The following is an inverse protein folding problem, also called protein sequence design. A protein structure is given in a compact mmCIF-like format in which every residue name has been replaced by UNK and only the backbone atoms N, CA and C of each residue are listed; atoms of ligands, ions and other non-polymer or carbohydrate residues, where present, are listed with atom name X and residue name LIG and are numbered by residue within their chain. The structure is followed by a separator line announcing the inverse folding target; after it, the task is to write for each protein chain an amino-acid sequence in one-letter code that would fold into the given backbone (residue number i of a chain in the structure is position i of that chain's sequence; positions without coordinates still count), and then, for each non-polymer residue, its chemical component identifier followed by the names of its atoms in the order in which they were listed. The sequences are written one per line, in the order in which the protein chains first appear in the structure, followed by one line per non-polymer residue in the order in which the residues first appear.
data_IF_227516906430
#
_entry.id   IF_227516906430
#
_cell.length_a   1.000
_cell.length_b   1.000
_cell.length_c   1.000
_cell.angle_alpha   90.00
_cell.angle_beta   90.00
_cell.angle_gamma   90.00
#
_symmetry.space_group_name_H-M   'P 1'
#
loop_
_entity.id
_entity.type
_entity.pdbx_description
1 polymer ?
#
# COMPACT_ATOMS: atom_id res chain seq x y z
N UNK A 1 13.54 -5.82 -20.68
CA UNK A 1 12.88 -7.14 -19.95
C UNK A 1 11.76 -7.61 -20.96
N UNK A 2 11.15 -7.17 -21.84
CA UNK A 2 10.72 -7.75 -22.77
C UNK A 2 11.05 -8.51 -24.17
N UNK A 3 12.71 -8.89 -23.82
CA UNK A 3 13.09 -9.01 -24.76
C UNK A 3 12.98 -10.69 -24.78
N UNK A 4 13.11 -11.64 -26.02
CA UNK A 4 12.87 -12.78 -25.41
C UNK A 4 13.94 -13.82 -24.39
N UNK A 5 14.85 -13.26 -24.22
CA UNK A 5 15.94 -13.93 -23.38
C UNK A 5 15.57 -13.80 -21.55
N UNK A 6 14.75 -12.69 -21.82
CA UNK A 6 13.81 -12.36 -20.09
C UNK A 6 12.58 -13.35 -19.85
N UNK A 7 12.13 -12.90 -21.25
CA UNK A 7 10.35 -13.67 -21.18
C UNK A 7 11.26 -14.89 -21.39
N UNK A 8 11.75 -15.93 -21.80
CA UNK A 8 12.45 -17.06 -21.63
C UNK A 8 12.95 -17.57 -20.00
N UNK A 9 13.71 -17.22 -19.43
CA UNK A 9 13.95 -17.11 -18.40
C UNK A 9 12.56 -16.98 -17.50
N UNK A 10 12.67 -16.04 -17.06
CA UNK A 10 10.85 -16.19 -16.37
C UNK A 10 9.72 -17.32 -16.85
N UNK A 11 9.69 -17.74 -17.74
CA UNK A 11 8.80 -19.17 -18.17
C UNK A 11 9.62 -20.09 -17.65
N UNK A 12 11.22 -20.32 -18.18
CA UNK A 12 11.49 -21.44 -17.81
C UNK A 12 11.74 -21.71 -15.77
N UNK A 13 11.88 -20.80 -15.11
CA UNK A 13 11.55 -20.69 -13.80
C UNK A 13 10.25 -20.87 -13.39
N UNK A 14 9.57 -20.26 -13.88
CA UNK A 14 8.03 -20.93 -13.67
C UNK A 14 7.81 -22.47 -13.75
N UNK A 15 8.16 -22.69 -15.22
CA UNK A 15 8.50 -24.20 -15.33
C UNK A 15 8.66 -25.04 -14.80
N UNK A 16 10.15 -24.75 -14.01
CA UNK A 16 10.99 -25.95 -13.34
C UNK A 16 10.45 -25.68 -11.84
N UNK A 17 9.87 -24.44 -11.51
CA UNK A 17 8.76 -24.49 -10.14
C UNK A 17 7.64 -25.36 -9.96
N UNK A 18 6.72 -25.96 -10.99
CA UNK A 18 6.29 -26.55 -11.02
C UNK A 18 6.70 -28.12 -10.44
N UNK A 19 7.64 -28.30 -10.71
CA UNK A 19 8.23 -29.56 -10.44
C UNK A 19 8.34 -29.86 -8.75
N UNK A 20 8.49 -28.50 -7.80
CA UNK A 20 9.29 -28.33 -6.91
C UNK A 20 7.66 -28.25 -6.00
N UNK A 21 7.67 -28.75 -4.88
CA UNK A 21 6.56 -29.09 -4.23
C UNK A 21 6.15 -27.78 -3.21
N UNK A 22 7.11 -27.01 -2.96
CA UNK A 22 6.56 -25.89 -2.19
C UNK A 22 6.20 -25.20 -2.75
N UNK A 23 6.34 -24.63 -3.86
CA UNK A 23 5.44 -24.19 -4.70
C UNK A 23 4.12 -24.14 -5.44
N UNK A 24 4.16 -25.76 -5.03
CA UNK A 24 2.42 -26.50 -5.78
C UNK A 24 1.36 -26.24 -4.54
N UNK A 25 0.23 -25.66 -4.66
CA UNK A 25 -1.06 -25.59 -4.21
C UNK A 25 -1.65 -26.88 -4.32
N UNK A 26 -1.80 -27.28 -5.65
CA UNK A 26 -2.30 -28.55 -6.31
C UNK A 26 -2.47 -28.37 -7.82
N UNK A 27 -2.16 -29.89 -8.08
CA UNK A 27 -2.39 -30.82 -9.48
C UNK A 27 -2.72 -29.59 -10.09
N UNK A 28 -3.66 -29.21 -10.48
CA UNK A 28 -4.71 -28.09 -10.92
C UNK A 28 -3.94 -26.38 -10.61
N UNK A 29 -3.37 -26.22 -10.50
CA UNK A 29 -2.92 -25.02 -9.69
C UNK A 29 -1.63 -24.35 -10.20
N UNK A 30 -1.28 -23.00 -10.27
CA UNK A 30 -0.30 -22.59 -11.15
C UNK A 30 0.98 -22.51 -9.92
N UNK A 31 2.45 -22.24 -10.74
CA UNK A 31 3.34 -22.43 -9.38
C UNK A 31 2.92 -21.41 -8.73
N UNK A 32 2.96 -21.05 -7.29
CA UNK A 32 3.42 -20.05 -6.37
C UNK A 32 4.73 -19.35 -6.26
N UNK A 33 5.91 -19.59 -7.23
CA UNK A 33 6.71 -18.88 -7.23
C UNK A 33 6.47 -18.06 -7.61
N UNK A 34 7.45 -16.94 -6.20
CA UNK A 34 7.48 -15.04 -6.72
C UNK A 34 8.54 -15.11 -7.68
N UNK A 35 8.22 -13.95 -8.83
CA UNK A 35 9.00 -13.43 -9.69
C UNK A 35 8.86 -11.96 -9.62
N UNK A 36 9.78 -11.42 -8.95
CA UNK A 36 9.70 -9.86 -9.21
C UNK A 36 10.74 -9.29 -10.53
N UNK A 37 10.18 -8.68 -11.00
CA UNK A 37 10.95 -7.78 -12.33
C UNK A 37 10.94 -6.22 -11.11
N UNK A 38 12.98 -6.16 -11.86
CA UNK A 38 13.18 -4.78 -11.80
C UNK A 38 12.86 -4.07 -13.33
N UNK A 39 12.10 -3.64 -13.21
CA UNK A 39 11.38 -2.95 -15.26
C UNK A 39 10.59 -1.56 -15.06
N UNK A 40 11.21 -0.66 -14.18
CA UNK A 40 10.31 0.53 -14.11
C UNK A 40 9.39 1.15 -14.96
N UNK A 41 10.31 1.33 -16.44
CA UNK A 41 9.56 1.77 -17.74
C UNK A 41 8.76 0.99 -18.46
N UNK A 42 8.89 -0.42 -17.52
CA UNK A 42 7.57 -1.11 -18.61
C UNK A 42 7.14 -2.26 -17.74
N UNK A 43 6.76 -2.04 -16.86
CA UNK A 43 6.20 -2.91 -15.48
C UNK A 43 5.13 -3.33 -15.64
N UNK A 44 3.89 -2.49 -16.73
CA UNK A 44 2.95 -3.32 -17.15
C UNK A 44 3.19 -4.37 -18.65
N UNK A 45 4.22 -4.30 -19.13
CA UNK A 45 4.55 -4.73 -20.14
C UNK A 45 4.79 -6.50 -19.62
N UNK A 46 5.70 -5.93 -18.87
CA UNK A 46 6.54 -7.19 -18.10
C UNK A 46 5.22 -8.36 -17.40
N UNK A 47 4.47 -7.59 -17.03
CA UNK A 47 3.79 -8.81 -16.25
C UNK A 47 2.14 -8.57 -17.16
N UNK A 48 1.83 -8.54 -17.91
CA UNK A 48 1.13 -8.43 -19.51
C UNK A 48 1.89 -10.24 -20.42
N UNK A 49 3.16 -9.79 -20.83
CA UNK A 49 3.90 -10.45 -21.75
C UNK A 49 4.70 -11.20 -21.26
N UNK A 50 5.40 -11.91 -19.78
CA UNK A 50 6.02 -12.30 -19.69
C UNK A 50 5.86 -13.74 -18.13
N UNK A 51 6.21 -14.60 -17.87
CA UNK A 51 5.77 -15.28 -16.29
C UNK A 51 5.82 -14.78 -15.53
N UNK A 52 5.98 -13.27 -15.77
CA UNK A 52 6.21 -12.65 -13.92
C UNK A 52 5.13 -12.30 -13.30
N UNK A 53 5.01 -12.38 -12.23
CA UNK A 53 4.17 -12.09 -10.91
C UNK A 53 4.05 -10.88 -10.25
N UNK A 54 5.22 -10.42 -9.97
CA UNK A 54 5.18 -9.22 -10.07
C UNK A 54 6.38 -8.52 -10.31
N UNK A 55 6.21 -6.97 -10.26
CA UNK A 55 7.36 -5.85 -10.64
C UNK A 55 7.30 -4.37 -9.82
N UNK A 56 8.79 -4.40 -9.85
CA UNK A 56 9.49 -2.97 -8.91
C UNK A 56 8.84 -1.36 -9.80
N UNK A 57 7.95 -0.55 -9.24
CA UNK A 57 7.54 0.65 -9.95
C UNK A 57 7.31 1.82 -8.74
N UNK A 58 7.80 3.19 -9.16
CA UNK A 58 8.23 3.86 -8.57
C UNK A 58 6.98 4.84 -8.43
N UNK A 59 5.78 4.71 -8.73
CA UNK A 59 4.49 5.67 -9.08
C UNK A 59 4.48 5.95 -8.35
N UNK A 60 3.85 5.31 -6.88
CA UNK A 60 2.96 5.25 -5.73
C UNK A 60 4.31 6.37 -4.49
N UNK A 61 5.94 5.76 -4.59
CA UNK A 61 7.21 5.97 -4.01
C UNK A 61 7.27 8.27 -4.64
N UNK A 62 7.28 8.21 -5.92
CA UNK A 62 7.05 9.37 -6.43
C UNK A 62 5.69 10.49 -6.29
N UNK A 63 4.43 9.48 -6.32
CA UNK A 63 3.33 10.56 -5.84
C UNK A 63 3.48 11.31 -4.21
N UNK A 64 4.07 9.55 -3.29
CA UNK A 64 4.30 10.46 -1.77
C UNK A 64 4.98 11.41 -1.50
N UNK A 65 6.63 11.20 -2.18
CA UNK A 65 7.46 12.08 -2.17
C UNK A 65 7.09 13.59 -2.53
N UNK A 66 6.13 13.83 -3.74
CA UNK A 66 5.14 14.86 -4.12
C UNK A 66 4.69 15.70 -3.25
N UNK A 67 3.57 14.52 -2.68
CA UNK A 67 2.62 15.30 -1.90
C UNK A 67 3.03 15.72 -0.67
N UNK A 68 4.09 14.85 -0.31
CA UNK A 68 4.48 15.39 1.65
C UNK A 68 5.38 16.50 0.81
N UNK A 69 6.11 16.82 0.05
CA UNK A 69 7.00 18.17 -0.43
C UNK A 69 6.05 18.76 -0.51
N UNK A 70 4.80 19.07 -1.18
CA UNK A 70 4.05 19.98 -1.30
C UNK A 70 2.47 20.41 -1.26
N UNK A 71 2.55 19.06 0.02
CA UNK A 71 1.81 19.40 0.88
C UNK A 71 0.16 19.64 0.67
N UNK A 72 0.14 18.22 -0.55
CA UNK A 72 -1.10 18.46 -1.10
C UNK A 72 -1.84 17.04 -1.10
N UNK A 73 -2.84 16.59 -1.54
CA UNK A 73 -3.77 15.47 -2.02
C UNK A 73 -4.44 15.26 -3.48
N UNK A 74 -3.93 14.50 -3.97
CA UNK A 74 -4.79 14.22 -5.39
C UNK A 74 -5.48 13.16 -5.01
N UNK A 75 -6.49 13.01 -6.76
CA UNK A 75 -7.01 11.75 -7.16
C UNK A 75 -5.60 11.04 -7.56
N UNK A 76 -5.07 11.34 -8.21
CA UNK A 76 -4.10 10.34 -8.55
C UNK A 76 -3.47 9.68 -7.40
N UNK A 77 -3.24 9.99 -6.57
CA UNK A 77 -2.58 9.25 -4.78
C UNK A 77 -3.53 7.95 -4.91
N UNK A 78 -5.12 8.34 -5.20
CA UNK A 78 -6.13 7.75 -4.70
C UNK A 78 -6.26 6.29 -5.98
N UNK A 79 -5.87 6.57 -7.19
CA UNK A 79 -5.66 6.15 -8.28
C UNK A 79 -4.52 4.90 -7.97
N UNK A 80 -3.34 5.26 -7.56
CA UNK A 80 -2.50 4.61 -7.36
C UNK A 80 -2.39 3.34 -6.76
N UNK A 81 -3.25 3.63 -5.17
CA UNK A 81 -3.87 2.51 -4.15
C UNK A 81 -4.48 1.32 -5.01
N UNK A 82 -4.83 1.43 -6.28
CA UNK A 82 -5.61 0.36 -6.92
C UNK A 82 -4.70 0.41 -8.41
N UNK A 83 -3.99 -0.68 -8.36
CA UNK A 83 -2.96 -0.77 -9.89
C UNK A 83 -3.84 -1.01 -11.19
N UNK A 84 -5.04 -1.23 -10.76
CA UNK A 84 -6.15 -1.37 -12.03
C UNK A 84 -6.19 -0.46 -12.67
N UNK A 85 -6.66 0.95 -11.76
CA UNK A 85 -6.80 2.36 -12.50
C UNK A 85 -5.37 2.81 -13.40
N UNK A 86 -4.41 2.51 -13.25
CA UNK A 86 -3.33 2.15 -14.12
C UNK A 86 -2.78 1.25 -14.82
N UNK A 87 -3.84 0.44 -15.47
CA UNK A 87 -3.22 -0.09 -16.29
C UNK A 87 -2.22 -2.01 -16.28
N UNK A 88 -2.58 -1.89 -14.94
CA UNK A 88 -1.76 -3.66 -14.20
C UNK A 88 -2.47 -4.39 -14.55
N UNK A 89 -2.85 -5.34 -15.14
CA UNK A 89 -3.24 -6.65 -15.44
C UNK A 89 -3.46 -7.04 -13.95
N UNK A 90 -4.65 -7.83 -13.72
CA UNK A 90 -4.86 -8.73 -12.29
C UNK A 90 -4.48 -10.16 -12.43
N UNK A 91 -4.55 -10.48 -13.84
CA UNK A 91 -4.28 -11.97 -13.56
C UNK A 91 -3.34 -12.34 -15.20
N UNK A 92 -2.56 -13.45 -15.12
CA UNK A 92 -2.26 -13.72 -16.68
C UNK A 92 -2.21 -15.17 -16.79
N UNK A 93 -2.53 -15.81 -18.13
CA UNK A 93 -2.64 -17.14 -18.47
C UNK A 93 -1.34 -17.95 -18.59
N UNK A 94 -1.61 -18.87 -17.78
CA UNK A 94 -0.30 -19.83 -17.28
C UNK A 94 -0.96 -20.91 -17.98
N UNK A 95 0.15 -22.08 -17.40
CA UNK A 95 0.12 -23.40 -17.05
C UNK A 95 0.30 -23.98 -15.89
N UNK A 96 -0.41 -24.98 -15.85
CA UNK A 96 -0.22 -25.92 -14.51
C UNK A 96 1.07 -26.92 -14.90
N UNK A 97 0.64 -27.77 -13.89
CA UNK A 97 1.87 -29.23 -14.27
C UNK A 97 1.17 -30.12 -15.02
N UNK A 98 0.09 -30.49 -15.33
CA UNK A 98 -0.46 -31.29 -16.41
C UNK A 98 -0.32 -29.99 -17.81
N UNK A 99 -0.23 -28.52 -17.87
CA UNK A 99 0.08 -28.29 -18.99
C UNK A 99 -1.36 -27.87 -19.52
N UNK A 100 -2.54 -27.68 -19.10
CA UNK A 100 -4.13 -26.79 -18.70
C UNK A 100 -3.72 -25.47 -18.52
N UNK A 101 -4.46 -24.85 -19.17
CA UNK A 101 -4.52 -23.23 -18.92
C UNK A 101 -4.92 -23.27 -17.31
N UNK A 102 -4.43 -22.28 -16.90
CA UNK A 102 -4.76 -21.26 -15.37
C UNK A 102 -4.46 -20.26 -15.41
N UNK A 103 -5.05 -19.11 -14.50
CA UNK A 103 -4.85 -17.96 -14.38
C UNK A 103 -4.17 -17.39 -12.60
N UNK A 104 -2.91 -16.89 -13.25
CA UNK A 104 -2.24 -16.84 -12.45
C UNK A 104 -2.38 -15.69 -11.75
N UNK A 105 -2.23 -14.73 -10.57
CA UNK A 105 -2.39 -13.54 -10.15
C UNK A 105 -1.28 -13.03 -10.16
N UNK A 106 -1.17 -11.63 -11.04
CA UNK A 106 -0.28 -11.05 -11.11
C UNK A 106 -0.29 -9.34 -10.32
N UNK A 107 0.46 -8.83 -9.98
CA UNK A 107 0.30 -7.32 -8.76
C UNK A 107 1.98 -6.49 -8.85
N UNK A 108 2.18 -5.08 -8.95
CA UNK A 108 2.78 -4.71 -8.88
C UNK A 108 3.01 -4.64 -7.14
N UNK A 109 4.80 -4.51 -6.92
CA UNK A 109 5.39 -3.31 -5.47
C UNK A 109 5.03 -2.48 -5.51
N UNK A 110 4.00 -2.18 -4.45
CA UNK A 110 3.78 -0.94 -3.97
C UNK A 110 4.28 -0.74 -2.65
N UNK A 111 5.18 0.22 -2.75
CA UNK A 111 6.26 1.02 -1.53
C UNK A 111 6.00 2.62 -1.02
N UNK A 112 6.50 3.05 -0.25
CA UNK A 112 7.10 4.68 0.35
C UNK A 112 7.94 5.09 0.48
N UNK A 113 8.95 3.68 0.41
CA UNK A 113 10.50 4.16 1.00
C UNK A 113 11.19 2.96 0.50
N UNK A 114 12.63 2.79 0.05
CA UNK A 114 13.50 2.00 0.05
C UNK A 114 14.79 2.74 -0.28
N UNK A 115 15.62 1.72 -0.37
CA UNK A 115 17.62 1.73 -0.51
C UNK A 115 17.73 2.39 -1.17
N UNK A 116 17.23 2.90 -2.49
CA UNK A 116 17.93 4.05 -3.53
C UNK A 116 17.18 5.22 -2.71
N UNK A 117 15.90 5.43 -1.99
CA UNK A 117 15.58 7.02 -2.08
C UNK A 117 15.83 7.41 -0.62
N UNK A 118 15.79 8.67 -0.79
CA UNK A 118 15.73 9.47 0.85
C UNK A 118 14.15 8.47 1.80
N UNK A 119 14.27 8.68 2.97
CA UNK A 119 13.36 8.56 3.69
C UNK A 119 11.94 9.35 3.51
N UNK A 120 10.84 8.98 3.46
CA UNK A 120 9.44 10.21 3.07
C UNK A 120 9.75 10.78 4.03
N UNK A 121 9.82 11.23 5.07
CA UNK A 121 9.96 12.50 6.20
C UNK A 121 10.87 13.49 5.57
N UNK A 122 11.89 12.89 4.97
CA UNK A 122 13.03 13.84 4.02
C UNK A 122 12.00 14.80 3.66
N UNK A 123 10.71 14.84 3.15
CA UNK A 123 10.16 15.10 2.17
C UNK A 123 9.30 16.05 2.91
N UNK A 124 8.97 15.81 4.23
CA UNK A 124 8.51 16.91 4.85
C UNK A 124 8.99 17.52 5.12
N UNK A 125 10.39 17.65 5.66
CA UNK A 125 11.22 18.46 6.22
C UNK A 125 12.59 18.08 6.57
N UNK A 126 13.28 18.63 6.75
CA UNK A 126 14.81 18.44 6.93
C UNK A 126 15.28 19.28 8.47
N UNK A 127 16.35 18.36 9.21
CA UNK A 127 16.76 19.24 10.49
C UNK A 127 18.19 19.40 10.70
N UNK A 128 18.42 20.52 11.23
CA UNK A 128 20.37 20.13 11.29
C UNK A 128 20.95 20.57 10.32
N UNK A 129 22.48 20.84 9.84
CA UNK A 129 23.13 21.26 9.19
C UNK A 129 24.18 20.46 8.08
N UNK A 130 24.52 20.71 6.75
CA UNK A 130 24.99 20.09 6.31
C UNK A 130 24.57 19.44 4.91
N UNK A 131 25.26 18.96 4.16
CA UNK A 131 25.34 18.97 2.69
C UNK A 131 23.81 17.95 2.54
N UNK A 132 23.21 17.05 3.48
CA UNK A 132 22.37 15.98 3.38
C UNK A 132 21.62 15.51 4.66
N UNK A 133 20.59 16.71 4.76
CA UNK A 133 20.55 16.82 6.40
C UNK A 133 19.19 15.92 6.74
N UNK A 134 19.28 15.48 7.67
CA UNK A 134 18.10 14.15 8.22
C UNK A 134 17.27 14.46 7.95
N UNK A 135 15.58 14.31 8.14
CA UNK A 135 14.44 14.33 7.88
C UNK A 135 14.47 14.67 9.66
N UNK A 136 13.63 15.74 9.35
CA UNK A 136 12.62 16.51 10.69
C UNK A 136 11.87 15.50 11.38
N UNK A 137 12.18 14.12 12.37
CA UNK A 137 11.30 13.49 13.15
C UNK A 137 10.40 14.36 13.78
N UNK A 138 10.10 15.23 14.07
CA UNK A 138 9.01 16.35 14.64
C UNK A 138 7.73 16.30 13.92
N UNK A 139 8.32 15.64 12.57
CA UNK A 139 7.22 15.66 11.38
C UNK A 139 6.48 14.09 11.13
N UNK A 140 7.33 12.89 12.14
CA UNK A 140 6.65 11.89 11.71
C UNK A 140 5.39 11.93 11.59
N UNK A 141 4.58 11.90 12.15
CA UNK A 141 2.87 12.19 12.24
C UNK A 141 2.65 12.48 11.12
N UNK A 142 3.15 13.37 9.96
CA UNK A 142 2.68 13.00 8.45
C UNK A 142 2.63 11.79 8.00
N UNK A 143 3.49 11.05 8.01
CA UNK A 143 3.88 9.82 7.83
C UNK A 143 2.36 8.99 7.98
N UNK A 144 2.13 9.19 8.91
CA UNK A 144 0.49 8.17 9.29
C UNK A 144 -0.59 7.98 7.87
N UNK A 145 -0.78 8.93 7.27
CA UNK A 145 -1.78 8.30 6.48
C UNK A 145 -1.13 7.51 5.08
N UNK A 146 -0.20 8.25 4.82
CA UNK A 146 0.68 7.16 4.17
C UNK A 146 0.60 5.70 4.63
N UNK A 147 1.22 5.03 5.46
CA UNK A 147 1.29 3.94 5.90
C UNK A 147 -0.20 3.88 6.10
N UNK A 148 -1.17 4.25 6.43
CA UNK A 148 -2.64 3.48 6.44
C UNK A 148 -2.70 3.31 5.14
N UNK A 149 -2.58 4.13 4.07
CA UNK A 149 -2.48 3.95 2.39
C UNK A 149 -1.89 2.56 1.59
N UNK A 150 -0.63 3.00 2.25
CA UNK A 150 0.22 1.43 2.16
C UNK A 150 -0.19 0.12 2.28
N UNK A 151 -1.01 -0.18 3.82
CA UNK A 151 -1.54 -1.12 4.29
C UNK A 151 -2.43 -1.83 3.77
N UNK A 152 -3.78 -0.47 2.96
CA UNK A 152 -4.95 -0.49 2.77
C UNK A 152 -5.49 -0.60 1.20
N UNK A 153 -4.31 -0.42 0.53
CA UNK A 153 -4.13 -0.50 -0.96
C UNK A 153 -4.48 -1.87 -1.63
N UNK A 154 -4.82 -1.66 -2.71
CA UNK A 154 -4.52 -3.08 -3.72
C UNK A 154 -3.40 -3.36 -3.84
N UNK A 155 -2.42 -4.65 -4.24
CA UNK A 155 -1.06 -5.66 -4.43
C UNK A 155 -0.78 -5.34 -2.82
N UNK A 156 0.31 -5.32 -3.41
CA UNK A 156 1.94 -6.28 -2.59
C UNK A 156 2.60 -5.05 -2.15
N UNK A 157 2.04 -4.63 -0.77
CA UNK A 157 2.86 -3.59 0.17
C UNK A 157 4.09 -3.78 0.35
N UNK A 158 5.51 -3.59 0.14
CA UNK A 158 6.41 -3.30 1.00
C UNK A 158 7.14 -2.69 1.99
N UNK A 159 7.45 -2.59 2.88
CA UNK A 159 7.61 -2.44 4.08
C UNK A 159 9.59 -2.13 3.60
N UNK A 160 10.18 -1.26 4.03
CA UNK A 160 11.09 -1.08 4.09
C UNK A 160 12.18 -0.51 5.60
N UNK A 161 12.95 -1.30 5.92
CA UNK A 161 13.37 -1.19 7.30
C UNK A 161 13.55 0.22 7.44
N UNK A 162 12.67 0.42 8.65
CA UNK A 162 13.37 1.68 9.59
C UNK A 162 12.18 2.31 9.06
N UNK A 163 11.46 2.32 8.02
CA UNK A 163 10.15 3.10 7.86
C UNK A 163 9.08 3.19 9.03
N UNK A 164 9.28 1.90 9.45
CA UNK A 164 7.80 1.59 10.49
C UNK A 164 8.61 2.42 11.86
N UNK A 165 9.17 3.25 12.36
CA UNK A 165 9.76 3.78 13.35
C UNK A 165 10.40 5.10 12.89
N UNK A 166 9.99 5.56 11.33
CA UNK A 166 10.38 6.89 10.75
C UNK A 166 11.49 7.61 10.88
N UNK A 167 12.40 6.44 9.82
CA UNK A 167 14.07 6.38 9.36
C UNK A 167 13.85 7.68 8.81
N UNK A 168 14.94 8.23 9.46
CA UNK A 168 15.38 9.61 8.20
C UNK A 168 16.26 10.37 7.61
N UNK A 169 17.15 8.98 6.81
CA UNK A 169 18.28 9.20 6.04
C UNK A 169 17.91 10.13 4.78
N UNK A 170 18.64 11.11 4.40
CA UNK A 170 18.69 11.58 2.98
C UNK A 170 19.79 10.88 2.44
N UNK A 171 19.34 10.71 1.50
CA UNK A 171 20.12 10.19 0.59
C UNK A 171 20.08 11.45 -0.56
N UNK A 172 21.63 11.14 -0.98
CA UNK A 172 22.20 12.05 -2.05
C UNK A 172 21.27 11.21 -3.57
N UNK A 173 20.96 11.91 -4.39
CA UNK A 173 20.47 11.71 -5.58
C UNK A 173 22.11 10.91 -6.48
N UNK A 174 23.55 11.42 -6.42
CA UNK A 174 24.26 10.94 -6.99
C UNK A 174 25.81 10.79 -6.32
N UNK A 175 26.76 10.40 -6.72
CA UNK A 175 28.34 10.33 -6.83
C UNK A 175 28.47 9.66 -5.19
N UNK A 176 30.12 9.41 -5.11
CA UNK A 176 30.60 8.35 -3.76
C UNK A 176 29.67 8.41 -2.85
N UNK A 177 28.92 9.38 -2.23
CA UNK A 177 28.47 9.36 -0.73
C UNK A 177 26.92 9.05 -0.79
N UNK A 178 26.38 8.41 -2.02
CA UNK A 178 25.09 7.59 -2.33
C UNK A 178 25.53 6.46 -1.96
N UNK A 179 26.58 5.59 -1.95
CA UNK A 179 27.41 4.71 -2.57
C UNK A 179 28.39 4.31 -1.22
N UNK A 180 29.52 4.83 -0.42
CA UNK A 180 30.24 4.65 0.38
C UNK A 180 29.76 5.05 1.64
N UNK A 181 28.59 5.91 1.92
CA UNK A 181 27.75 6.05 2.93
C UNK A 181 27.21 5.08 3.75
N UNK A 182 27.58 4.75 5.26
CA UNK A 182 26.77 3.85 5.97
C UNK A 182 25.39 3.88 6.24
N UNK A 183 24.50 3.23 6.35
CA UNK A 183 23.02 4.05 6.39
C UNK A 183 22.56 2.75 7.20
N UNK A 184 22.85 3.02 8.33
CA UNK A 184 22.70 1.49 9.45
C UNK A 184 21.69 2.09 10.29
N UNK A 185 21.03 1.12 10.68
CA UNK A 185 19.29 1.17 11.45
C UNK A 185 19.88 1.68 12.93
N UNK A 186 19.46 3.01 12.63
CA UNK A 186 18.46 4.21 14.26
C UNK A 186 17.89 2.81 15.01
N UNK A 187 18.48 2.04 15.80
CA UNK A 187 17.56 1.63 16.71
C UNK A 187 17.01 2.10 17.70
N UNK A 188 17.40 3.29 18.20
CA UNK A 188 17.01 4.49 19.12
C UNK A 188 15.67 4.97 18.99
N UNK A 189 15.35 4.90 17.71
CA UNK A 189 14.68 6.10 16.99
C UNK A 189 13.50 4.92 17.23
N UNK A 190 13.34 3.10 17.22
CA UNK A 190 12.40 2.62 17.48
C UNK A 190 11.58 2.28 18.71
N UNK A 191 12.25 3.60 19.83
CA UNK A 191 11.98 3.59 21.18
C UNK A 191 11.54 5.01 21.51
N UNK A 192 12.00 5.51 20.96
CA UNK A 192 11.27 6.93 21.05
C UNK A 192 10.03 7.89 21.01
N UNK A 193 9.38 8.72 20.90
CA UNK A 193 8.28 9.13 21.12
C UNK A 193 8.01 9.72 19.72
N UNK A 194 8.49 9.13 19.05
CA UNK A 194 8.32 9.40 17.56
C UNK A 194 8.27 8.11 16.48
N UNK A 195 8.89 7.09 16.73
CA UNK A 195 8.75 5.97 16.63
C UNK A 195 7.41 4.96 16.89
N UNK A 196 7.68 5.03 18.50
CA UNK A 196 6.49 4.57 19.10
C UNK A 196 5.44 4.02 18.59
N UNK A 197 4.29 5.77 18.32
CA UNK A 197 3.52 5.72 17.63
C UNK A 197 3.25 4.87 16.59
N UNK A 198 4.34 5.07 15.60
CA UNK A 198 4.36 4.42 14.37
C UNK A 198 4.36 3.37 13.85
N UNK A 199 5.21 2.23 15.09
CA UNK A 199 5.93 0.60 15.12
C UNK A 199 4.07 0.33 16.10
N UNK A 200 3.35 1.33 16.65
CA UNK A 200 2.12 0.73 16.82
C UNK A 200 1.19 0.60 15.59
N UNK A 201 1.24 1.79 15.06
CA UNK A 201 0.35 2.04 13.71
C UNK A 201 0.80 0.65 12.79
N UNK A 202 2.02 0.61 12.38
CA UNK A 202 2.46 -0.41 11.37
C UNK A 202 1.68 -1.73 11.73
N UNK A 203 2.49 -2.35 13.25
CA UNK A 203 1.57 -3.12 13.57
C UNK A 203 0.25 -3.90 13.62
N UNK A 204 -0.49 -2.56 13.90
CA UNK A 204 -2.05 -2.78 13.46
C UNK A 204 -2.53 -3.00 12.27
N UNK A 205 -2.02 -2.32 11.17
CA UNK A 205 -2.07 -2.18 9.95
C UNK A 205 -1.38 -3.57 9.88
N UNK A 206 -0.55 -4.25 9.57
CA UNK A 206 0.07 -5.57 9.38
C UNK A 206 -1.06 -6.56 9.77
N UNK A 207 -1.16 -6.63 10.71
CA UNK A 207 -2.63 -6.84 11.48
C UNK A 207 -3.79 -7.29 10.87
N UNK A 208 -4.10 -6.42 11.08
CA UNK A 208 -5.53 -5.91 9.92
C UNK A 208 -5.64 -6.20 8.64
N UNK A 209 -4.28 -5.91 7.62
CA UNK A 209 -4.64 -6.55 6.99
C UNK A 209 -4.16 -7.99 6.14
N UNK A 210 -3.57 -8.73 7.59
CA UNK A 210 -3.46 -10.26 7.44
C UNK A 210 -4.94 -10.64 7.95
N UNK A 211 -5.68 -10.21 8.89
CA UNK A 211 -7.01 -10.70 8.94
C UNK A 211 -8.22 -10.53 8.40
N UNK A 212 -8.31 -8.95 7.77
CA UNK A 212 -9.04 -8.95 6.64
C UNK A 212 -9.43 -9.49 5.36
N UNK A 213 -9.85 -10.24 4.67
CA UNK A 213 -9.75 -10.70 3.40
C UNK A 213 -10.06 -9.23 2.49
N UNK A 214 -11.00 -8.57 2.91
CA UNK A 214 -11.49 -6.81 1.84
C UNK A 214 -9.56 -6.38 1.78
N UNK A 215 -9.05 -6.47 2.80
CA UNK A 215 -7.61 -5.79 2.74
C UNK A 215 -6.95 -6.17 1.64
N UNK A 216 -6.85 -7.61 1.23
CA UNK A 216 -6.05 -8.40 0.25
C UNK A 216 -6.91 -9.13 -0.93
N UNK A 217 -7.96 -8.37 -0.83
CA UNK A 217 -8.93 -8.70 -2.48
C UNK A 217 -8.24 -7.48 -3.47
N UNK A 218 -8.95 -7.92 -4.71
CA UNK A 218 -8.93 -7.47 -6.18
C UNK A 218 -10.15 -6.04 -6.37
N UNK A 219 -10.72 -6.03 -5.18
CA UNK A 219 -11.80 -5.00 -5.37
C UNK A 219 -11.76 -3.78 -4.19
N UNK A 220 -11.57 -2.54 -4.78
CA UNK A 220 -11.67 -1.50 -4.16
C UNK A 220 -12.92 -0.81 -5.18
N UNK A 221 -13.06 0.63 -4.11
CA UNK A 221 -14.02 1.48 -5.27
C UNK A 221 -13.25 2.71 -4.63
N UNK A 222 -12.85 3.88 -5.09
CA UNK A 222 -12.92 5.15 -5.03
C UNK A 222 -13.65 6.21 -5.01
N UNK A 223 -14.05 6.83 -3.93
CA UNK A 223 -15.47 7.78 -3.93
C UNK A 223 -14.86 9.42 -4.51
N UNK A 224 -14.35 9.16 -5.70
CA UNK A 224 -14.04 10.41 -6.15
C UNK A 224 -14.81 11.67 -5.89
N UNK A 225 -16.16 11.72 -5.88
CA UNK A 225 -16.67 12.49 -5.81
C UNK A 225 -17.25 13.31 -4.21
N UNK A 226 -17.09 12.61 -3.55
CA UNK A 226 -16.80 13.31 -1.72
C UNK A 226 -15.11 13.03 -1.39
N UNK A 227 -14.49 12.51 -2.27
CA UNK A 227 -12.70 13.18 -1.84
C UNK A 227 -12.60 14.44 -2.13
N UNK A 228 -11.83 15.25 -1.33
CA UNK A 228 -11.01 16.49 -1.89
C UNK A 228 -11.81 17.09 -1.69
N UNK A 229 -12.89 17.47 -1.50
CA UNK A 229 -13.81 18.25 -1.48
C UNK A 229 -13.41 19.92 -0.31
N UNK A 230 -14.18 20.76 -1.05
CA UNK A 230 -14.36 22.03 0.01
C UNK A 230 -12.51 22.78 0.37
N UNK A 231 -11.84 22.04 -0.51
CA UNK A 231 -10.45 22.11 -0.45
C UNK A 231 -9.76 21.39 1.00
N UNK A 232 -10.77 19.89 1.18
CA UNK A 232 -10.02 19.25 1.86
C UNK A 232 -8.85 18.51 1.25
N UNK A 233 -8.08 17.58 2.08
CA UNK A 233 -6.98 16.71 1.32
C UNK A 233 -7.54 15.15 2.16
N UNK A 234 -9.08 14.87 2.23
CA UNK A 234 -9.52 14.25 2.57
C UNK A 234 -10.12 13.27 1.68
N UNK A 235 -9.10 11.58 1.66
CA UNK A 235 -9.27 10.81 0.48
C UNK A 235 -10.08 9.41 1.26
N UNK A 236 -11.34 9.17 0.64
CA UNK A 236 -12.28 7.83 0.60
C UNK A 236 -12.51 6.71 -0.68
N UNK A 237 -12.00 5.60 0.18
CA UNK A 237 -12.08 4.67 -0.65
C UNK A 237 -12.54 2.75 0.01
N UNK A 238 -13.31 2.08 -0.49
CA UNK A 238 -13.37 1.11 0.55
C UNK A 238 -13.04 -0.11 -0.43
N UNK A 239 -12.41 -0.97 0.37
CA UNK A 239 -12.39 -2.69 0.36
C UNK A 239 -13.23 -3.47 0.43
N UNK A 240 -13.13 -4.45 -0.62
CA UNK A 240 -14.57 -5.51 -0.65
C UNK A 240 -13.60 -6.99 -0.52
N UNK A 241 -14.07 -7.98 -0.21
CA UNK A 241 -14.06 -9.40 -0.21
C UNK A 241 -15.25 -9.94 -0.53
N UNK A 242 -16.09 -10.13 -1.32
CA UNK A 242 -17.18 -11.44 -1.32
C UNK A 242 -17.19 -12.16 -0.73
N UNK A 243 -18.56 -12.82 -0.20
CA UNK A 243 -18.48 -14.09 0.37
C UNK A 243 -17.49 -15.55 -0.82
N UNK A 244 -17.30 -16.78 -0.21
CA UNK A 244 -16.66 -17.33 -0.58
C UNK A 244 -16.60 -18.74 -0.24
N UNK A 245 -16.84 -19.53 -0.39
CA UNK A 245 -16.83 -20.80 0.67
C UNK A 245 -17.17 -20.61 2.22
N UNK A 246 -16.78 -21.16 3.03
CA UNK A 246 -16.95 -20.60 4.77
C UNK A 246 -16.85 -18.80 5.19
N UNK A 247 -15.83 -18.38 4.54
CA UNK A 247 -15.80 -17.05 4.44
C UNK A 247 -16.96 -16.05 4.06
N UNK A 248 -17.59 -14.84 4.96
CA UNK A 248 -18.61 -14.49 5.01
C UNK A 248 -18.05 -13.03 3.79
N UNK A 249 -19.13 -12.25 3.62
CA UNK A 249 -18.15 -11.00 3.13
C UNK A 249 -17.68 -10.12 3.89
N UNK A 250 -16.81 -9.49 3.06
CA UNK A 250 -15.76 -8.90 4.33
C UNK A 250 -15.76 -7.10 3.71
N UNK A 251 -15.75 -6.16 4.45
CA UNK A 251 -15.73 -4.57 3.62
C UNK A 251 -14.66 -3.70 4.93
N UNK A 252 -13.70 -3.03 4.15
CA UNK A 252 -13.27 -2.05 4.89
C UNK A 252 -13.27 -0.55 4.41
N UNK A 253 -14.28 0.09 4.99
CA UNK A 253 -13.95 1.34 4.32
C UNK A 253 -12.32 2.08 4.56
N UNK A 254 -11.61 3.31 4.09
CA UNK A 254 -10.93 3.92 4.86
C UNK A 254 -10.94 5.33 4.18
N UNK A 255 -10.51 6.11 4.91
CA UNK A 255 -10.88 7.58 5.11
C UNK A 255 -9.45 8.14 5.22
N UNK A 256 -8.90 9.03 4.74
CA UNK A 256 -7.29 8.94 4.77
C UNK A 256 -7.00 11.08 4.65
N UNK A 257 -6.88 11.89 5.99
CA UNK A 257 -6.23 12.82 5.81
C UNK A 257 -4.95 13.57 5.76
N UNK A 258 -4.81 13.53 4.88
CA UNK A 258 -3.54 14.50 4.65
C UNK A 258 -3.20 16.27 4.90
N UNK A 259 -4.51 16.99 5.62
CA UNK A 259 -4.17 18.10 5.69
C UNK A 259 -3.69 18.64 7.55
N UNK A 260 -3.17 19.41 7.46
CA UNK A 260 -2.80 20.00 9.11
C UNK A 260 -3.79 19.80 10.05
N UNK A 261 -5.17 19.93 9.55
CA UNK A 261 -6.37 20.14 9.71
C UNK A 261 -7.65 18.82 9.86
N UNK A 262 -7.58 18.39 10.92
CA UNK A 262 -9.28 17.61 11.03
C UNK A 262 -10.30 18.36 9.75
N UNK A 263 -10.54 17.12 9.04
CA UNK A 263 -11.65 17.64 8.48
C UNK A 263 -12.90 16.90 8.22
N UNK A 264 -14.22 17.12 7.37
CA UNK A 264 -15.22 16.39 7.71
C UNK A 264 -15.20 15.70 6.42
N UNK A 265 -15.68 14.50 5.90
CA UNK A 265 -16.15 14.01 4.93
C UNK A 265 -17.53 13.12 4.98
N UNK A 266 -18.41 13.52 4.06
CA UNK A 266 -19.52 13.32 3.27
C UNK A 266 -19.66 12.00 2.35
N UNK A 267 -20.09 10.47 3.06
CA UNK A 267 -19.55 9.65 2.45
C UNK A 267 -20.37 8.43 2.68
N UNK A 268 -20.77 8.00 1.68
CA UNK A 268 -21.85 6.64 1.07
C UNK A 268 -21.28 5.34 1.75
N UNK A 269 -21.52 4.85 2.93
CA UNK A 269 -20.92 3.46 3.31
C UNK A 269 -21.91 2.53 2.57
N UNK A 270 -20.96 1.61 1.88
CA UNK A 270 -21.66 0.32 1.56
C UNK A 270 -22.49 -0.61 1.68
N UNK A 271 -22.50 -0.70 3.07
CA UNK A 271 -23.64 -1.83 3.80
C UNK A 271 -23.63 -1.34 4.99
N UNK A 272 -25.36 -1.56 5.09
CA UNK A 272 -26.53 -1.31 6.22
C UNK A 272 -25.43 -1.90 7.26
N UNK A 273 -25.63 -1.78 8.94
CA UNK A 273 -24.95 -2.38 9.83
C UNK A 273 -24.14 -1.41 10.62
N UNK A 274 -23.20 -2.49 11.34
CA UNK A 274 -22.20 -1.48 12.42
C UNK A 274 -20.93 -1.49 11.68
N UNK A 275 -20.08 -0.56 12.12
CA UNK A 275 -18.78 -0.44 11.41
C UNK A 275 -18.23 0.16 12.54
N UNK A 276 -17.01 -0.79 12.34
CA UNK A 276 -16.16 -0.34 14.14
C UNK A 276 -14.28 0.48 13.31
N UNK A 277 -14.40 1.22 13.93
CA UNK A 277 -12.95 1.69 13.45
C UNK A 277 -11.93 0.72 13.68
N UNK A 278 -10.65 0.95 13.02
CA UNK A 278 -9.90 -0.33 13.69
C UNK A 278 -8.17 -0.23 14.07
N UNK A 279 -7.89 1.31 13.83
CA UNK A 279 -6.73 1.41 13.83
C UNK A 279 -6.49 1.58 15.11
N UNK A 280 -7.89 2.42 16.42
CA UNK A 280 -7.15 2.97 17.42
C UNK A 280 -8.34 2.53 18.51
N UNK A 281 -8.98 0.94 17.98
CA UNK A 281 -9.79 0.40 18.54
C UNK A 281 -9.69 -0.24 20.23
N UNK A 282 -8.28 -0.16 20.24
CA UNK A 282 -7.73 -0.56 21.56
C UNK A 282 -7.76 0.78 22.82
N UNK A 283 -7.81 1.88 22.16
CA UNK A 283 -7.71 3.27 22.94
C UNK A 283 -9.24 4.02 23.13
N UNK A 284 -10.16 3.67 21.71
CA UNK A 284 -11.47 4.16 21.56
C UNK A 284 -12.21 3.76 20.53
N UNK A 285 -12.75 2.97 21.89
CA UNK A 285 -14.06 2.42 20.50
C UNK A 285 -14.92 3.64 19.20
N UNK A 286 -15.18 2.87 17.82
CA UNK A 286 -15.69 4.43 17.39
C UNK A 286 -16.05 3.27 16.62
N UNK A 287 -17.55 3.64 16.39
CA UNK A 287 -18.75 2.54 15.61
C UNK A 287 -19.81 3.61 15.09
N UNK A 288 -19.78 3.32 13.88
CA UNK A 288 -20.66 4.11 13.37
C UNK A 288 -22.10 2.82 12.54
N UNK A 289 -23.17 3.53 12.92
CA UNK A 289 -24.39 3.07 12.74
C UNK A 289 -25.52 3.47 10.92
N UNK A 290 -24.89 2.39 10.11
CA UNK A 290 -25.30 3.08 8.79
C UNK A 290 -27.02 2.01 8.77
N UNK A 291 -27.57 3.63 8.01
CA UNK A 291 -29.27 2.72 8.18
C UNK A 291 -29.95 2.02 7.17
N UNK A 292 -29.13 1.96 6.12
CA UNK A 292 -29.76 1.38 4.55
C UNK A 292 -28.01 1.17 3.72
N UNK A 293 -27.83 0.50 2.87
CA UNK A 293 -27.00 0.22 1.87
C UNK A 293 -26.96 1.53 1.11
N UNK A 294 -25.64 2.59 1.06
CA UNK A 294 -25.07 3.43 0.60
C UNK A 294 -25.63 4.83 1.15
N UNK A 295 -26.13 4.64 3.01
CA UNK A 295 -26.79 5.52 3.25
C UNK A 295 -25.03 6.79 3.64
N UNK A 296 -25.69 8.11 3.47
CA UNK A 296 -23.98 9.11 3.52
C UNK A 296 -23.89 9.57 5.17
N UNK A 297 -22.79 9.25 5.50
CA UNK A 297 -22.08 8.96 6.79
C UNK A 297 -20.93 10.75 6.64
N UNK A 298 -21.04 11.61 7.82
CA UNK A 298 -20.38 12.76 7.48
C UNK A 298 -19.11 12.24 8.99
N UNK A 299 -17.92 12.14 8.75
CA UNK A 299 -17.08 11.69 9.53
C UNK A 299 -15.82 13.01 9.74
N UNK A 300 -15.62 13.12 10.63
CA UNK A 300 -14.72 14.10 11.13
C UNK A 300 -12.82 13.09 11.45
N UNK A 301 -12.51 13.29 9.84
CA UNK A 301 -11.19 13.12 9.89
C UNK A 301 -9.37 13.51 10.57
N UNK A 302 -8.54 12.62 11.78
CA UNK A 302 -8.16 13.99 12.04
C UNK A 302 -6.85 14.35 11.26
N UNK A 303 -6.31 15.53 11.50
CA UNK A 303 -5.12 15.87 10.70
C UNK A 303 -4.14 15.08 10.30
N UNK A 304 -3.32 14.29 9.13
CA UNK A 304 -2.35 13.71 9.16
C UNK A 304 -2.47 12.37 9.79
N UNK A 305 -3.55 11.93 9.43
CA UNK A 305 -4.30 10.35 10.09
C UNK A 305 -5.36 10.02 8.87
N UNK A 306 -5.82 8.87 9.71
CA UNK A 306 -6.89 8.19 8.88
C UNK A 306 -7.55 6.89 9.86
N UNK A 307 -8.93 6.30 9.35
CA UNK A 307 -9.64 5.23 9.71
C UNK A 307 -9.78 4.73 9.08
N UNK A 308 -9.75 3.11 9.58
CA UNK A 308 -9.99 1.86 8.58
C UNK A 308 -11.70 1.17 9.59
N UNK A 309 -12.39 1.84 8.85
CA UNK A 309 -13.77 1.03 9.36
C UNK A 309 -14.24 -0.50 8.67
N UNK A 310 -14.41 -1.62 9.87
CA UNK A 310 -14.51 -2.54 9.30
C UNK A 310 -15.73 -3.08 9.56
N UNK A 311 -16.63 -3.75 8.38
CA UNK A 311 -18.25 -3.78 8.49
C UNK A 311 -18.28 -4.95 9.37
N UNK A 312 -19.16 -5.21 10.76
CA UNK A 312 -19.49 -6.39 11.13
C UNK A 312 -20.98 -6.38 11.01
N UNK A 313 -21.40 -7.55 10.17
CA UNK A 313 -23.13 -7.61 10.23
C UNK A 313 -23.67 -8.08 11.47
#
# INVERSE_FOLDING_TARGET
PTDTAYAKLAYDVYRYSLGISRFQRGANSYSRIIQCAEALGKARDVLRNTYTNCVWQDELLNKSEDMMTWKYADAEFAHLLDPSFNGYPSTKAVVNAAGAPVDMPVAPFQYLESHDHSQLIVFAGTTGDGPWPPGDRTLAYRLQPFAIALYTLQGIPMLWQGQEFGGDYNMPSSGPARIQLRRDVHWEQFYDEYGVPLVRLYRILGRLRRTRRSLRSRESYFYYQQSLQNSSQVIAYHRHAAAANAQPEDYAMVLLNFSDSAAAITVPFPKAGSWQEMIDNDIRNYTITVSSDGAMQNVLVPSNYGYVFVFAA
#
